data_IF_848639597571
#
_entry.id   IF_848639597571
#
_cell.length_a   1.000
_cell.length_b   1.000
_cell.length_c   1.000
_cell.angle_alpha   90.00
_cell.angle_beta   90.00
_cell.angle_gamma   90.00
#
_symmetry.space_group_name_H-M   'P 1'
#
loop_
_entity.id
_entity.type
_entity.pdbx_description
1 polymer ?
#
# COMPACT_ATOMS: atom_id res chain seq x y z
N UNK A 1 -2.93 14.04 -4.77
CA UNK A 1 -2.50 12.74 -4.72
C UNK A 1 -2.23 11.95 -3.84
N UNK A 2 -3.18 10.71 -3.46
CA UNK A 2 -3.31 9.99 -2.25
C UNK A 2 -2.75 8.43 -2.50
N UNK A 3 -2.41 7.96 -1.71
CA UNK A 3 -2.12 6.15 -1.52
C UNK A 3 -3.56 5.42 -2.06
N UNK A 4 -3.36 4.71 -2.96
CA UNK A 4 -4.84 3.87 -3.89
C UNK A 4 -4.79 2.69 -2.91
N UNK A 5 -5.09 2.53 -1.65
CA UNK A 5 -5.49 1.43 -0.87
C UNK A 5 -5.23 0.23 -1.63
N UNK A 6 -6.66 0.39 -2.15
CA UNK A 6 -7.69 -0.77 -3.27
C UNK A 6 -6.53 -1.04 -4.16
N UNK A 7 -5.22 -0.63 -4.55
CA UNK A 7 -4.68 -0.83 -5.66
C UNK A 7 -3.71 -1.63 -4.30
N UNK A 8 -3.50 -1.26 -3.60
CA UNK A 8 -2.15 -2.06 -2.37
C UNK A 8 -2.98 -3.25 -2.29
N UNK A 9 -4.02 -3.54 -1.73
CA UNK A 9 -5.08 -4.78 -1.57
C UNK A 9 -4.81 -5.87 -2.41
N UNK A 10 -4.94 -5.12 -3.95
CA UNK A 10 -5.55 -5.90 -5.36
C UNK A 10 -3.80 -6.79 -5.44
N UNK A 11 -2.47 -5.99 -5.40
CA UNK A 11 -1.47 -6.84 -5.58
C UNK A 11 -0.97 -7.40 -4.40
N UNK A 12 -1.60 -7.10 -3.06
CA UNK A 12 -1.03 -8.14 -2.48
C UNK A 12 -1.71 -9.59 -2.56
N UNK A 13 -3.42 -9.43 -2.93
CA UNK A 13 -4.17 -10.88 -3.34
C UNK A 13 -3.35 -11.25 -4.64
N UNK A 14 -3.12 -10.67 -5.61
CA UNK A 14 -2.62 -11.08 -6.68
C UNK A 14 -1.32 -11.81 -6.35
N UNK A 15 -0.41 -11.74 -5.70
CA UNK A 15 0.51 -12.24 -5.13
C UNK A 15 0.43 -13.31 -4.35
N UNK A 16 -0.72 -13.53 -3.66
CA UNK A 16 -0.89 -14.81 -2.82
C UNK A 16 -0.84 -14.41 -1.46
N UNK A 17 -0.59 -13.33 -1.11
CA UNK A 17 -0.03 -12.76 0.30
C UNK A 17 -1.34 -12.90 1.30
N UNK A 18 -1.75 -13.20 2.27
CA UNK A 18 -2.49 -12.78 3.63
C UNK A 18 -1.41 -11.58 4.08
N UNK A 19 -2.78 -11.02 4.96
CA UNK A 19 -2.31 -9.57 5.68
C UNK A 19 -0.92 -10.11 6.76
N UNK A 20 -1.41 -11.31 7.67
CA UNK A 20 -0.48 -11.98 8.20
C UNK A 20 0.91 -11.98 7.93
N UNK A 21 0.87 -12.75 6.56
CA UNK A 21 2.35 -12.62 5.92
C UNK A 21 2.98 -11.55 5.60
N UNK A 22 2.01 -10.40 5.31
CA UNK A 22 2.85 -8.89 4.91
C UNK A 22 3.34 -8.53 6.16
N UNK A 23 2.50 -8.45 7.14
CA UNK A 23 2.64 -8.18 9.17
C UNK A 23 4.27 -8.89 8.93
N UNK A 24 4.39 -10.05 8.78
CA UNK A 24 5.80 -10.90 8.88
C UNK A 24 7.19 -10.26 8.50
N UNK A 25 6.37 -10.17 6.93
CA UNK A 25 7.44 -9.80 6.08
C UNK A 25 8.22 -8.48 6.54
N UNK A 26 7.14 -7.61 7.07
CA UNK A 26 7.46 -6.03 7.73
C UNK A 26 8.09 -6.50 9.21
N UNK A 27 8.08 -7.55 9.97
CA UNK A 27 8.61 -7.33 11.39
C UNK A 27 7.96 -7.26 12.04
N UNK A 28 6.42 -7.37 11.73
CA UNK A 28 5.58 -6.95 13.04
C UNK A 28 4.85 -8.55 13.18
N UNK A 29 5.01 -8.48 15.15
CA UNK A 29 4.34 -9.53 15.44
C UNK A 29 2.99 -10.04 15.10
N UNK A 30 1.75 -9.53 14.71
CA UNK A 30 0.72 -10.20 14.34
C UNK A 30 0.11 -9.13 13.32
N UNK A 31 -0.92 -9.29 12.70
CA UNK A 31 -1.02 -8.73 11.53
C UNK A 31 -1.98 -7.51 11.37
N UNK A 32 -2.70 -6.90 12.79
CA UNK A 32 -3.04 -5.81 13.07
C UNK A 32 -2.41 -4.81 12.64
N UNK A 33 -1.15 -3.93 12.60
CA UNK A 33 -0.66 -3.35 12.21
C UNK A 33 -0.52 -3.15 10.86
N UNK A 34 -0.50 -4.33 10.19
CA UNK A 34 -0.08 -4.17 8.86
C UNK A 34 -1.83 -3.66 8.00
N UNK A 35 -2.62 -4.42 8.92
CA UNK A 35 -3.89 -4.85 8.61
C UNK A 35 -4.40 -3.22 8.54
N UNK A 36 -4.41 -2.28 9.60
CA UNK A 36 -5.19 -0.81 10.01
C UNK A 36 -4.42 -0.28 8.39
N UNK A 37 -3.16 -0.42 8.14
CA UNK A 37 -2.64 0.69 7.58
C UNK A 37 -3.16 0.43 5.88
N UNK A 38 -3.28 -0.66 5.77
CA UNK A 38 -3.97 -1.26 3.99
C UNK A 38 -5.54 -0.70 4.41
N UNK A 39 -6.43 -0.98 5.60
CA UNK A 39 -7.47 -0.27 5.45
C UNK A 39 -7.57 1.91 5.73
N UNK A 40 -6.60 1.93 5.90
CA UNK A 40 -6.21 3.47 5.84
C UNK A 40 -6.74 4.11 7.58
N UNK A 41 -7.09 3.04 8.41
CA UNK A 41 -7.37 3.26 9.93
C UNK A 41 -6.00 4.16 10.66
N UNK A 42 -4.50 3.80 9.99
CA UNK A 42 -3.96 4.48 10.85
C UNK A 42 -3.21 4.86 8.80
N UNK A 43 -2.36 5.92 8.90
CA UNK A 43 -1.67 6.59 8.15
C UNK A 43 -0.03 5.97 7.67
N UNK A 44 0.38 5.24 6.57
CA UNK A 44 1.33 4.46 6.29
C UNK A 44 2.23 5.36 5.67
N UNK A 45 3.51 5.04 6.70
CA UNK A 45 5.15 6.20 6.64
C UNK A 45 5.49 5.87 5.04
N UNK A 46 6.32 6.84 4.71
CA UNK A 46 7.11 6.58 3.31
C UNK A 46 7.53 5.34 2.84
N UNK A 47 8.58 4.99 4.37
CA UNK A 47 9.79 3.91 4.53
C UNK A 47 8.21 2.73 4.38
N UNK A 48 7.30 2.54 5.22
CA UNK A 48 6.99 1.51 5.54
C UNK A 48 6.04 1.04 3.80
N UNK A 49 5.63 2.19 2.84
CA UNK A 49 4.95 1.49 2.17
C UNK A 49 6.28 1.44 0.95
N UNK A 50 7.30 1.62 0.70
CA UNK A 50 8.41 0.96 0.23
C UNK A 50 8.86 -0.26 0.13
N UNK A 51 8.62 -0.27 1.62
CA UNK A 51 9.37 -1.52 1.86
C UNK A 51 8.03 -2.69 1.83
N UNK A 52 7.08 -2.10 1.78
CA UNK A 52 5.46 -2.88 1.65
C UNK A 52 5.87 -3.53 -0.05
N UNK A 53 6.06 -2.17 -0.99
CA UNK A 53 6.02 -2.54 -2.67
C UNK A 53 7.18 -3.65 -2.51
N UNK A 54 7.87 -3.32 -1.97
CA UNK A 54 9.41 -4.48 -2.54
C UNK A 54 9.13 -5.37 -1.64
N UNK A 55 8.30 -6.10 -0.87
CA UNK A 55 8.12 -7.35 -0.40
C UNK A 55 6.42 -7.59 -1.66
N UNK A 56 6.08 -6.46 -2.52
CA UNK A 56 5.35 -7.36 -3.39
C UNK A 56 5.88 -7.58 -4.68
N UNK A 57 7.21 -7.19 -4.86
CA UNK A 57 8.07 -7.16 -6.21
C UNK A 57 8.87 -6.17 -6.76
N UNK A 58 7.77 -5.06 -6.47
CA UNK A 58 8.26 -3.86 -7.04
C UNK A 58 8.89 -2.85 -6.57
N UNK A 59 9.76 -1.85 -7.61
CA UNK A 59 10.90 -0.93 -6.93
C UNK A 59 10.37 0.29 -6.69
N UNK A 60 11.36 1.28 -6.36
CA UNK A 60 10.60 2.51 -5.58
C UNK A 60 10.25 3.39 -6.57
N UNK A 61 11.02 2.89 -8.00
CA UNK A 61 10.59 4.00 -9.30
C UNK A 61 9.25 3.61 -9.51
N UNK A 62 8.48 2.50 -9.08
CA UNK A 62 6.93 1.69 -9.67
C UNK A 62 6.16 2.30 -8.65
N UNK A 63 6.69 3.09 -7.38
CA UNK A 63 5.56 3.05 -6.61
C UNK A 63 4.37 4.38 -7.17
N UNK A 64 4.89 5.09 -8.45
CA UNK A 64 3.68 5.75 -9.03
C UNK A 64 2.47 4.66 -8.76
N UNK A 65 2.13 3.50 -9.38
CA UNK A 65 1.34 2.80 -9.59
C UNK A 65 0.52 2.88 -8.35
N UNK A 66 0.94 3.01 -7.38
CA UNK A 66 -0.09 3.26 -6.17
C UNK A 66 -0.83 3.93 -5.72
N UNK A 67 -0.65 4.97 -6.47
CA UNK A 67 -1.19 7.13 -6.31
C UNK A 67 -2.08 6.66 -6.79
N UNK A 68 -3.18 7.64 -6.54
CA UNK A 68 -4.71 8.17 -6.95
C UNK A 68 -4.18 9.44 -7.28
N UNK A 69 -4.82 9.58 -8.52
CA UNK A 69 -4.56 11.17 -9.26
C UNK A 69 -5.83 12.20 -8.90
N UNK A 70 -5.72 12.98 -7.86
CA UNK A 70 -6.64 13.53 -7.55
C UNK A 70 -7.04 14.34 -7.74
N UNK A 71 -6.87 15.16 -8.89
CA UNK A 71 -7.19 16.40 -9.92
C UNK A 71 -8.24 16.77 -9.72
N UNK A 72 -8.91 17.48 -9.03
CA UNK A 72 -10.49 18.25 -8.53
C UNK A 72 -11.14 18.44 -10.42
N UNK A 73 -12.42 17.98 -10.48
CA UNK A 73 -13.10 18.03 -11.68
C UNK A 73 -13.09 19.29 -12.16
N UNK A 74 -13.49 20.32 -11.51
CA UNK A 74 -14.34 21.69 -11.86
C UNK A 74 -12.71 22.44 -12.43
N UNK A 75 -11.34 21.33 -12.88
CA UNK A 75 -10.22 22.09 -13.00
C UNK A 75 -10.49 22.35 -14.38
N UNK A 76 -11.40 21.26 -15.22
CA UNK A 76 -11.27 20.81 -16.54
C UNK A 76 -12.40 21.52 -17.20
N UNK A 77 -13.29 22.66 -16.65
CA UNK A 77 -14.03 23.23 -17.36
C UNK A 77 -13.00 24.37 -17.50
#
# INVERSE_FOLDING_TARGET
>A
MSLDLSRLKAERIAKGLTQEEMAQKMGWSSRGPYTKRESGDIDMGVNEFLKIIAILGYSKEQAGIFFKDEVPKKERS
#
